data_IF_693267548679
#
_entry.id   IF_693267548679
#
_cell.length_a   1.000
_cell.length_b   1.000
_cell.length_c   1.000
_cell.angle_alpha   90.00
_cell.angle_beta   90.00
_cell.angle_gamma   90.00
#
_symmetry.space_group_name_H-M   'P 1'
#
loop_
_entity.id
_entity.type
_entity.pdbx_description
1 polymer ?
#
# COMPACT_ATOMS: atom_id res chain seq x y z
N UNK A 1 44.51 21.00 19.26
CA UNK A 1 45.36 19.98 20.74
C UNK A 1 44.34 19.55 21.54
N UNK A 2 44.68 18.01 22.31
CA UNK A 2 43.40 17.58 23.27
C UNK A 2 42.18 16.91 22.63
N UNK A 3 43.03 15.82 22.16
CA UNK A 3 42.26 14.05 22.96
C UNK A 3 40.76 13.73 23.39
N UNK A 4 40.19 12.85 23.11
CA UNK A 4 40.69 10.83 22.65
C UNK A 4 39.64 10.31 22.98
N UNK A 5 38.97 9.69 22.26
CA UNK A 5 38.28 7.81 22.54
C UNK A 5 37.76 7.55 21.43
N UNK A 6 38.61 6.53 20.81
CA UNK A 6 38.58 5.41 20.16
C UNK A 6 38.14 4.37 20.85
N UNK A 7 37.17 3.46 21.61
CA UNK A 7 36.95 2.54 22.06
C UNK A 7 36.56 1.58 21.43
N UNK A 8 37.02 0.38 21.20
CA UNK A 8 37.01 -1.06 20.38
C UNK A 8 36.87 -1.48 21.64
N UNK A 9 35.55 -2.58 21.44
CA UNK A 9 35.52 -3.85 22.50
C UNK A 9 35.06 -4.80 21.50
N UNK A 10 35.93 -6.21 22.01
CA UNK A 10 36.57 -7.19 21.09
C UNK A 10 35.43 -8.19 21.13
N UNK A 11 35.29 -8.94 20.23
CA UNK A 11 35.03 -10.10 19.92
C UNK A 11 35.43 -11.34 20.66
N UNK A 12 34.84 -11.67 21.99
CA UNK A 12 35.01 -12.89 22.77
C UNK A 12 34.17 -14.06 22.66
N UNK A 13 34.55 -15.28 22.36
CA UNK A 13 34.12 -16.26 21.50
C UNK A 13 34.54 -17.81 22.68
N UNK A 14 33.28 -18.54 23.00
CA UNK A 14 33.47 -19.84 23.88
C UNK A 14 33.77 -19.53 25.09
N UNK A 15 33.02 -21.13 26.10
CA UNK A 15 32.96 -22.38 25.45
C UNK A 15 31.68 -22.62 25.92
N UNK A 16 30.74 -23.85 24.98
CA UNK A 16 29.45 -24.87 26.02
C UNK A 16 30.08 -26.08 26.83
N UNK A 17 29.14 -26.14 28.34
CA UNK A 17 29.20 -27.07 28.99
C UNK A 17 28.11 -27.17 29.87
N UNK A 18 26.95 -28.27 29.66
CA UNK A 18 25.90 -28.19 30.28
C UNK A 18 26.02 -29.17 31.64
N UNK A 19 25.34 -29.56 32.04
CA UNK A 19 23.89 -29.83 32.19
C UNK A 19 22.62 -29.51 33.39
N UNK A 20 21.36 -29.54 33.33
CA UNK A 20 20.48 -29.71 34.52
C UNK A 20 19.92 -28.69 35.41
N UNK A 21 18.35 -28.65 35.40
CA UNK A 21 17.53 -27.53 36.37
C UNK A 21 17.32 -26.11 35.18
N UNK A 22 16.50 -25.57 35.46
CA UNK A 22 14.93 -25.80 35.10
C UNK A 22 14.18 -26.34 34.31
N UNK A 23 13.18 -26.92 34.79
CA UNK A 23 12.04 -26.81 33.34
C UNK A 23 10.90 -25.84 33.53
N UNK A 24 11.03 -24.54 33.83
CA UNK A 24 9.87 -23.79 33.44
C UNK A 24 8.96 -24.07 32.27
N UNK A 25 7.47 -24.48 32.26
CA UNK A 25 6.73 -25.10 31.77
C UNK A 25 5.99 -23.44 30.99
N UNK A 26 6.11 -23.96 29.69
CA UNK A 26 5.75 -22.45 28.41
C UNK A 26 4.47 -22.23 28.66
N UNK A 27 3.42 -22.76 29.13
CA UNK A 27 2.40 -22.38 29.97
C UNK A 27 2.48 -21.56 31.09
N UNK A 28 3.28 -21.38 31.89
CA UNK A 28 3.72 -20.39 32.96
C UNK A 28 4.48 -18.73 32.25
N UNK A 29 5.39 -18.99 31.37
CA UNK A 29 5.99 -17.84 30.40
C UNK A 29 4.70 -17.04 29.91
N UNK A 30 4.09 -18.11 29.37
CA UNK A 30 2.55 -17.62 28.75
C UNK A 30 2.02 -17.30 29.98
N UNK A 31 1.79 -16.89 30.89
CA UNK A 31 0.58 -16.65 31.50
C UNK A 31 1.56 -15.66 32.52
N UNK A 32 2.67 -15.58 32.95
CA UNK A 32 3.44 -14.02 33.14
C UNK A 32 3.70 -13.19 31.85
N UNK A 33 3.71 -13.69 30.76
CA UNK A 33 3.69 -12.55 29.83
C UNK A 33 2.10 -11.93 29.43
N UNK A 34 1.32 -12.98 29.99
CA UNK A 34 -0.43 -12.29 29.65
C UNK A 34 -0.75 -11.78 31.06
N UNK A 35 -0.24 -11.57 32.32
CA UNK A 35 0.02 -11.21 33.53
C UNK A 35 0.62 -9.44 33.51
N UNK A 36 1.77 -9.78 32.56
CA UNK A 36 2.49 -8.50 32.83
C UNK A 36 1.75 -7.51 31.25
N UNK A 37 1.14 -8.16 30.78
CA UNK A 37 0.40 -6.73 29.67
C UNK A 37 -1.16 -6.01 30.63
N UNK A 38 -0.80 -4.80 30.86
CA UNK A 38 -1.81 -3.80 31.62
C UNK A 38 -3.15 -3.93 31.27
N UNK A 39 -4.25 -3.80 31.98
CA UNK A 39 -5.49 -4.18 31.31
C UNK A 39 -5.40 -2.92 30.05
N UNK A 40 -6.35 -3.54 29.09
CA UNK A 40 -6.61 -2.56 27.83
C UNK A 40 -7.37 -1.49 28.54
N UNK A 41 -7.15 -0.22 29.15
CA UNK A 41 -8.45 0.79 29.14
C UNK A 41 -8.37 1.32 27.84
N UNK A 42 -9.94 0.83 27.73
CA UNK A 42 -10.78 1.30 26.52
C UNK A 42 -10.81 2.62 26.43
N UNK A 43 -10.40 3.84 27.86
CA UNK A 43 -11.04 4.51 27.77
C UNK A 43 -9.55 5.43 27.55
N UNK A 44 -8.11 5.03 27.13
CA UNK A 44 -7.21 5.35 26.99
C UNK A 44 -7.17 5.51 25.49
N UNK A 45 -7.62 4.27 24.75
CA UNK A 45 -7.47 3.92 23.01
C UNK A 45 -8.60 5.00 22.69
N UNK A 46 -9.74 4.92 23.20
CA UNK A 46 -10.93 6.57 22.90
C UNK A 46 -10.40 7.44 22.99
N UNK A 47 -9.44 7.92 24.12
CA UNK A 47 -8.91 9.16 24.10
C UNK A 47 -7.92 9.81 22.80
N UNK A 48 -7.10 8.80 22.54
CA UNK A 48 -5.94 8.52 21.59
C UNK A 48 -6.64 8.70 20.27
N UNK A 49 -8.40 7.85 20.08
CA UNK A 49 -8.89 7.70 18.95
C UNK A 49 -9.61 9.58 18.59
N UNK A 50 -9.39 10.37 19.56
CA UNK A 50 -10.25 11.79 19.35
C UNK A 50 -8.84 12.69 19.66
N UNK A 51 -7.89 12.63 20.32
CA UNK A 51 -6.95 13.44 20.41
C UNK A 51 -5.55 12.96 19.38
N UNK A 52 -5.62 11.97 18.43
CA UNK A 52 -4.96 11.72 17.29
C UNK A 52 -4.96 13.15 16.37
N UNK A 53 -3.70 13.84 16.20
CA UNK A 53 -3.97 14.91 15.11
C UNK A 53 -4.33 14.69 13.98
N UNK A 54 -5.15 13.29 13.63
CA UNK A 54 -5.58 12.82 12.55
C UNK A 54 -7.55 12.86 12.59
N UNK A 55 -7.60 13.67 14.12
CA UNK A 55 -9.15 13.68 13.70
C UNK A 55 -9.43 15.13 13.49
N UNK A 56 -8.91 16.18 13.12
CA UNK A 56 -9.18 17.03 12.56
C UNK A 56 -9.27 16.83 11.14
N UNK A 57 -10.95 17.16 10.93
CA UNK A 57 -11.72 16.66 9.36
C UNK A 57 -10.62 17.18 8.65
N UNK A 58 -10.04 16.35 7.82
CA UNK A 58 -9.04 17.10 6.78
C UNK A 58 -9.46 18.13 5.51
N UNK A 59 -9.22 18.98 5.65
CA UNK A 59 -9.41 19.76 3.94
C UNK A 59 -8.98 18.88 3.26
N UNK A 60 -9.49 18.66 1.81
CA UNK A 60 -9.36 17.64 0.54
C UNK A 60 -8.00 18.53 0.87
N UNK A 61 -7.55 19.73 0.87
CA UNK A 61 -6.19 20.04 0.54
C UNK A 61 -4.81 18.96 1.44
N UNK A 62 -5.58 18.79 3.16
CA UNK A 62 -5.01 18.01 3.57
C UNK A 62 -4.31 16.52 3.05
N UNK A 63 -5.48 15.90 3.03
CA UNK A 63 -5.79 14.66 2.17
C UNK A 63 -4.61 14.50 1.05
N UNK A 64 -5.21 15.37 0.22
CA UNK A 64 -4.32 15.12 -0.97
C UNK A 64 -2.53 15.52 -0.89
N UNK A 65 -2.08 16.68 -0.54
CA UNK A 65 -0.91 16.80 0.00
C UNK A 65 0.22 15.66 1.25
N UNK A 66 -0.91 15.23 1.41
CA UNK A 66 -0.59 14.30 2.84
C UNK A 66 0.23 15.46 3.83
N UNK A 67 -0.42 16.52 4.32
CA UNK A 67 -0.21 16.96 5.17
C UNK A 67 -0.03 17.04 6.83
N UNK A 68 -0.95 15.89 6.70
CA UNK A 68 -0.89 15.54 7.96
C UNK A 68 -0.11 14.33 8.62
N UNK A 69 0.86 14.11 7.46
CA UNK A 69 2.26 13.23 7.99
C UNK A 69 2.85 14.16 8.72
N UNK A 70 3.40 15.13 8.26
CA UNK A 70 4.44 16.27 9.38
C UNK A 70 4.38 16.37 10.76
N UNK A 71 3.02 16.01 11.23
CA UNK A 71 3.08 16.08 13.05
C UNK A 71 3.43 14.87 13.24
N UNK A 72 3.35 13.81 12.47
CA UNK A 72 3.98 12.44 13.12
C UNK A 72 5.52 12.36 13.08
N UNK A 73 6.14 12.77 11.86
CA UNK A 73 7.24 13.05 11.79
C UNK A 73 8.47 14.32 12.47
N UNK A 74 7.36 15.42 12.77
CA UNK A 74 7.93 16.17 13.66
C UNK A 74 7.86 15.13 15.26
N UNK A 75 6.77 14.52 15.54
CA UNK A 75 6.81 13.46 16.64
C UNK A 75 8.06 12.90 17.22
N UNK A 76 8.28 12.20 15.77
CA UNK A 76 9.48 10.93 15.69
C UNK A 76 10.63 11.53 16.13
N UNK A 77 10.95 12.80 15.31
CA UNK A 77 11.98 13.56 15.67
C UNK A 77 12.10 13.90 17.42
N UNK A 78 11.44 13.81 17.92
CA UNK A 78 11.14 14.10 19.22
C UNK A 78 11.50 12.85 20.25
N UNK A 79 11.57 11.75 19.76
CA UNK A 79 11.02 10.84 20.60
C UNK A 79 10.85 9.40 19.50
N UNK A 80 11.45 8.40 20.42
CA UNK A 80 10.77 7.19 19.73
C UNK A 80 9.25 7.41 19.90
N UNK A 81 8.86 6.75 18.43
CA UNK A 81 6.98 6.54 18.31
C UNK A 81 6.91 5.03 18.75
N UNK A 82 5.55 5.40 19.85
CA UNK A 82 5.10 4.33 20.20
C UNK A 82 3.85 3.73 19.27
N UNK A 83 3.37 2.63 19.16
CA UNK A 83 1.93 2.27 18.60
C UNK A 83 0.80 3.56 18.87
N UNK A 84 0.90 4.02 20.36
CA UNK A 84 -0.37 4.37 20.85
C UNK A 84 -0.47 6.23 19.85
N UNK A 85 1.00 6.69 19.74
CA UNK A 85 1.05 7.64 18.88
C UNK A 85 1.02 7.66 17.15
N UNK A 86 0.39 6.85 16.62
CA UNK A 86 0.20 6.27 15.15
C UNK A 86 -1.63 6.34 15.19
N UNK A 87 -1.97 7.26 13.80
CA UNK A 87 -3.29 7.85 13.67
C UNK A 87 -4.03 6.36 13.54
N UNK A 88 -5.02 6.13 14.03
CA UNK A 88 -6.03 5.14 13.76
C UNK A 88 -6.47 5.36 12.53
N UNK A 89 -6.65 3.79 11.50
CA UNK A 89 -6.81 3.57 9.76
C UNK A 89 -8.49 4.33 10.09
N UNK A 90 -8.20 4.71 8.92
CA UNK A 90 -9.75 5.03 8.36
C UNK A 90 -10.42 3.89 7.88
N UNK A 91 -12.02 4.24 8.35
CA UNK A 91 -12.59 3.38 8.83
C UNK A 91 -13.13 1.96 7.44
N UNK A 92 -13.12 2.45 6.32
CA UNK A 92 -13.24 2.21 4.60
C UNK A 92 -11.75 1.46 4.41
N UNK A 93 -10.77 1.12 5.44
CA UNK A 93 -9.57 0.21 5.02
C UNK A 93 -9.45 -0.15 6.21
N UNK A 94 -10.41 -0.69 7.27
CA UNK A 94 -10.23 -1.62 8.50
C UNK A 94 -10.78 -3.12 7.82
N UNK A 95 -10.07 -3.76 8.63
CA UNK A 95 -10.25 -5.25 8.46
C UNK A 95 -11.41 -6.41 8.23
N UNK A 96 -12.35 -5.53 8.65
CA UNK A 96 -13.70 -5.81 8.89
C UNK A 96 -14.26 -5.42 7.59
N UNK A 97 -14.41 -4.09 7.12
CA UNK A 97 -15.25 -3.55 5.76
C UNK A 97 -14.53 -4.06 4.63
N UNK A 98 -12.84 -4.29 4.46
CA UNK A 98 -12.02 -5.09 3.54
C UNK A 98 -12.27 -6.52 3.44
N UNK A 99 -13.01 -7.24 4.95
CA UNK A 99 -13.47 -8.65 4.57
C UNK A 99 -14.77 -8.62 3.87
N UNK A 100 -16.20 -7.71 4.54
CA UNK A 100 -17.37 -7.64 4.31
C UNK A 100 -17.33 -7.05 2.64
N UNK A 101 -16.80 -6.36 2.32
CA UNK A 101 -16.51 -6.22 0.98
C UNK A 101 -16.21 -7.30 -0.21
N UNK A 102 -15.15 -8.24 0.08
CA UNK A 102 -14.71 -9.36 0.03
C UNK A 102 -15.91 -10.12 -0.50
N UNK A 103 -16.39 -10.43 0.89
CA UNK A 103 -17.28 -11.77 0.89
C UNK A 103 -18.72 -11.27 0.54
N UNK A 104 -19.14 -10.04 0.22
CA UNK A 104 -20.40 -9.29 -0.42
C UNK A 104 -20.09 -10.18 -1.97
N UNK A 105 -18.80 -9.74 -2.62
CA UNK A 105 -18.72 -10.18 -4.17
C UNK A 105 -18.50 -11.10 -4.31
N UNK A 106 -17.70 -12.50 -3.23
CA UNK A 106 -17.74 -13.79 -3.56
C UNK A 106 -19.49 -14.63 -3.44
N UNK A 107 -19.73 -14.28 -2.35
CA UNK A 107 -21.20 -14.32 -2.29
C UNK A 107 -22.04 -14.09 -3.56
N UNK A 108 -21.52 -13.45 -4.27
CA UNK A 108 -22.48 -12.90 -5.47
C UNK A 108 -22.70 -13.69 -6.31
N UNK A 109 -21.22 -14.19 -6.29
CA UNK A 109 -20.44 -15.44 -7.10
C UNK A 109 -21.13 -16.74 -7.03
N UNK A 110 -21.14 -17.28 -6.02
CA UNK A 110 -21.84 -18.37 -5.22
C UNK A 110 -23.01 -18.26 -5.70
N UNK A 111 -24.01 -17.44 -5.38
CA UNK A 111 -25.38 -17.38 -5.56
C UNK A 111 -25.40 -17.02 -7.26
N UNK A 112 -24.52 -16.51 -7.81
CA UNK A 112 -25.11 -16.11 -9.24
C UNK A 112 -24.87 -17.85 -9.90
N UNK A 113 -24.45 -18.78 -9.73
CA UNK A 113 -24.07 -20.10 -10.04
C UNK A 113 -25.30 -20.98 -9.73
N UNK A 114 -26.23 -20.25 -9.15
CA UNK A 114 -27.65 -20.96 -8.54
C UNK A 114 -28.86 -19.84 -8.89
N UNK A 115 -28.65 -19.03 -9.59
CA UNK A 115 -30.02 -17.97 -9.83
C UNK A 115 -30.53 -18.13 -11.42
N UNK A 116 -31.38 -19.08 -11.29
CA UNK A 116 -32.47 -19.42 -12.45
C UNK A 116 -33.43 -17.94 -12.95
N UNK A 117 -32.77 -17.23 -14.18
CA UNK A 117 -33.46 -16.50 -14.74
C UNK A 117 -32.79 -16.27 -16.14
N UNK A 118 -31.52 -17.05 -16.46
CA UNK A 118 -30.93 -16.38 -17.92
C UNK A 118 -31.11 -17.54 -18.77
N UNK A 119 -31.06 -17.77 -19.74
CA UNK A 119 -31.64 -18.50 -21.36
C UNK A 119 -30.67 -19.73 -20.85
N UNK A 120 -31.60 -20.96 -20.46
CA UNK A 120 -30.60 -22.43 -20.69
C UNK A 120 -29.45 -22.58 -21.36
N UNK A 121 -28.61 -21.63 -22.51
CA UNK A 121 -27.76 -21.68 -22.90
C UNK A 121 -26.12 -21.39 -22.53
N UNK A 122 -27.04 -19.72 -21.50
CA UNK A 122 -26.00 -19.40 -20.65
C UNK A 122 -25.84 -19.58 -19.50
N UNK A 123 -26.61 -20.10 -19.00
CA UNK A 123 -26.83 -21.91 -17.61
C UNK A 123 -25.82 -22.75 -17.64
N UNK A 124 -25.94 -23.64 -18.69
CA UNK A 124 -25.03 -24.77 -18.75
C UNK A 124 -23.77 -23.91 -19.15
N UNK A 125 -23.32 -22.80 -19.42
CA UNK A 125 -21.83 -22.05 -19.45
C UNK A 125 -21.65 -21.50 -18.32
N UNK A 126 -22.06 -21.21 -17.27
CA UNK A 126 -22.27 -20.44 -15.76
C UNK A 126 -22.27 -21.94 -14.95
N UNK A 127 -22.90 -22.98 -15.39
CA UNK A 127 -22.64 -23.92 -13.78
C UNK A 127 -21.51 -24.61 -14.14
N UNK A 128 -20.30 -24.63 -15.56
CA UNK A 128 -19.47 -25.27 -15.78
C UNK A 128 -18.11 -24.39 -15.48
N UNK A 129 -18.37 -23.22 -15.30
CA UNK A 129 -17.11 -22.39 -14.58
C UNK A 129 -17.05 -22.35 -13.28
N UNK A 130 -15.97 -22.69 -12.77
CA UNK A 130 -15.77 -22.67 -11.03
C UNK A 130 -15.97 -21.39 -10.68
N UNK A 131 -16.14 -21.16 -9.56
CA UNK A 131 -15.87 -19.31 -9.49
C UNK A 131 -14.55 -19.22 -9.02
N UNK A 132 -13.88 -17.93 -9.17
CA UNK A 132 -12.86 -17.77 -9.20
C UNK A 132 -12.64 -16.71 -8.17
N UNK A 133 -11.46 -16.72 -7.07
CA UNK A 133 -11.02 -16.06 -6.27
C UNK A 133 -10.65 -14.54 -7.07
N UNK A 134 -9.64 -14.24 -7.98
CA UNK A 134 -9.23 -13.40 -8.58
C UNK A 134 -10.18 -12.62 -9.25
N UNK A 135 -11.61 -12.79 -9.75
CA UNK A 135 -12.38 -12.41 -10.16
C UNK A 135 -13.18 -11.77 -8.99
N UNK A 136 -13.66 -12.22 -7.82
CA UNK A 136 -14.04 -11.96 -7.16
C UNK A 136 -13.39 -10.51 -6.44
N UNK A 137 -12.01 -10.82 -6.01
CA UNK A 137 -11.35 -9.41 -5.55
C UNK A 137 -11.27 -8.33 -6.41
N UNK A 138 -11.10 -8.39 -7.84
CA UNK A 138 -10.99 -7.90 -8.30
C UNK A 138 -12.29 -6.89 -8.60
N UNK A 139 -13.68 -7.66 -8.41
CA UNK A 139 -14.80 -6.83 -8.41
C UNK A 139 -15.06 -6.30 -7.13
N UNK A 140 -14.40 -6.67 -6.16
CA UNK A 140 -14.57 -5.64 -4.83
C UNK A 140 -13.71 -4.41 -4.89
N UNK A 141 -11.68 -4.86 -5.50
CA UNK A 141 -11.20 -3.30 -5.33
C UNK A 141 -10.88 -3.05 -6.14
N UNK A 142 -11.59 -3.42 -7.80
CA UNK A 142 -10.86 -2.93 -8.96
C UNK A 142 -11.16 -1.86 -9.67
N UNK A 143 -12.20 -1.02 -8.70
CA UNK A 143 -12.62 0.33 -9.06
C UNK A 143 -11.76 1.10 -8.59
N UNK A 144 -10.76 1.03 -7.62
CA UNK A 144 -9.59 1.68 -6.92
C UNK A 144 -8.65 1.36 -8.25
N UNK A 145 -8.50 0.20 -8.54
CA UNK A 145 -7.35 -0.24 -9.65
C UNK A 145 -7.91 0.82 -10.98
N UNK A 146 -8.59 1.10 -11.35
CA UNK A 146 -9.16 1.77 -12.18
C UNK A 146 -9.01 3.40 -12.28
N UNK A 147 -9.37 3.91 -10.64
CA UNK A 147 -8.55 5.25 -10.51
C UNK A 147 -7.29 5.72 -10.72
N UNK A 148 -6.58 4.87 -10.39
CA UNK A 148 -5.14 4.59 -9.82
C UNK A 148 -4.93 4.38 -11.82
N UNK A 149 -5.58 3.76 -12.72
CA UNK A 149 -4.87 3.98 -14.08
C UNK A 149 -5.49 5.28 -15.16
N UNK A 150 -6.47 5.81 -14.49
CA UNK A 150 -6.51 7.46 -14.71
C UNK A 150 -5.20 8.08 -14.53
N UNK A 151 -5.34 8.12 -13.09
CA UNK A 151 -4.03 9.00 -12.85
C UNK A 151 -2.41 8.72 -13.34
N UNK A 152 -1.85 7.29 -13.68
CA UNK A 152 -1.39 6.98 -14.31
C UNK A 152 -1.56 7.78 -15.89
N UNK A 153 -2.77 7.21 -16.45
CA UNK A 153 -2.59 8.35 -17.87
C UNK A 153 -2.02 9.71 -17.54
N UNK A 154 -3.08 10.40 -16.56
CA UNK A 154 -2.48 11.78 -16.25
C UNK A 154 -1.15 11.98 -16.50
N UNK A 155 -0.17 11.33 -15.35
CA UNK A 155 1.37 11.19 -15.46
C UNK A 155 1.59 11.13 -16.68
N UNK A 156 1.74 10.21 -17.43
CA UNK A 156 1.86 10.16 -18.52
C UNK A 156 2.29 11.41 -19.79
N UNK A 157 0.79 11.94 -19.60
CA UNK A 157 0.07 13.23 -20.57
C UNK A 157 1.28 14.51 -19.66
N UNK A 158 1.11 14.33 -18.94
CA UNK A 158 2.14 15.54 -18.16
C UNK A 158 3.20 15.62 -18.40
N UNK A 159 3.92 14.32 -18.45
CA UNK A 159 5.22 13.89 -18.45
C UNK A 159 5.46 14.55 -20.18
N UNK A 160 4.49 14.35 -21.02
CA UNK A 160 4.58 14.82 -22.49
C UNK A 160 4.80 16.16 -22.43
N UNK A 161 3.91 16.62 -22.09
CA UNK A 161 3.66 18.01 -22.00
C UNK A 161 5.04 19.02 -21.11
N UNK A 162 5.54 18.31 -20.05
CA UNK A 162 6.93 18.60 -19.53
C UNK A 162 7.99 18.38 -20.66
N UNK A 163 8.25 17.42 -21.04
CA UNK A 163 9.20 17.42 -22.26
C UNK A 163 9.20 18.24 -23.57
N UNK A 164 7.74 18.66 -23.84
CA UNK A 164 8.05 19.35 -25.12
C UNK A 164 8.44 20.67 -24.48
N UNK A 165 7.89 21.25 -23.03
CA UNK A 165 7.96 22.58 -22.72
C UNK A 165 9.83 22.37 -22.13
N UNK A 166 10.20 21.47 -22.49
CA UNK A 166 12.21 21.31 -21.93
C UNK A 166 12.77 21.59 -23.30
N UNK A 167 12.42 20.96 -24.29
CA UNK A 167 12.70 21.27 -25.43
C UNK A 167 12.30 22.98 -26.09
N UNK A 168 11.28 23.43 -25.44
CA UNK A 168 10.84 24.93 -26.00
C UNK A 168 12.14 25.76 -25.55
N UNK A 169 12.39 25.34 -23.85
CA UNK A 169 13.17 26.07 -23.15
C UNK A 169 14.46 25.85 -23.37
N UNK A 170 15.18 25.05 -23.73
CA UNK A 170 16.56 24.41 -25.02
C UNK A 170 16.38 25.14 -25.90
N UNK A 171 15.62 25.85 -26.96
CA UNK A 171 15.81 26.42 -28.03
C UNK A 171 16.09 27.64 -27.53
N UNK A 172 15.05 28.06 -26.75
CA UNK A 172 14.96 29.65 -26.37
C UNK A 172 16.61 29.97 -25.76
N UNK A 173 17.22 29.30 -24.94
CA UNK A 173 18.94 29.04 -24.93
C UNK A 173 19.62 29.41 -25.88
N UNK A 174 19.40 28.14 -26.83
CA UNK A 174 19.73 28.70 -27.92
C UNK A 174 19.84 29.75 -28.65
N UNK A 175 19.05 30.15 -28.92
CA UNK A 175 18.59 31.60 -30.00
C UNK A 175 18.91 32.80 -29.23
N UNK A 176 18.68 32.80 -27.67
CA UNK A 176 19.60 33.88 -27.44
C UNK A 176 21.26 33.88 -26.94
N UNK A 177 21.83 32.71 -27.13
CA UNK A 177 23.25 32.50 -26.78
C UNK A 177 23.70 32.75 -28.16
N UNK A 178 23.34 32.37 -29.25
CA UNK A 178 23.39 32.63 -30.66
C UNK A 178 23.56 34.07 -31.28
N UNK A 179 21.58 34.53 -31.22
CA UNK A 179 21.86 35.99 -31.78
C UNK A 179 21.60 37.05 -31.06
N UNK A 180 22.03 37.10 -29.94
CA UNK A 180 22.46 37.91 -28.91
C UNK A 180 21.07 38.99 -28.47
N UNK A 181 20.17 38.45 -28.68
CA UNK A 181 18.30 39.33 -28.30
C UNK A 181 18.25 39.54 -26.94
N UNK A 182 18.67 40.20 -26.26
CA UNK A 182 18.35 39.63 -24.86
C UNK A 182 17.35 40.93 -23.90
N UNK A 183 16.33 41.06 -24.66
CA UNK A 183 15.11 42.23 -24.22
C UNK A 183 14.01 41.82 -24.25
N UNK A 184 13.86 41.17 -25.23
CA UNK A 184 12.54 40.57 -25.19
C UNK A 184 12.58 39.34 -25.03
N UNK A 185 13.81 38.45 -25.27
CA UNK A 185 13.74 37.01 -24.67
C UNK A 185 13.74 36.77 -23.04
N UNK A 186 14.00 37.56 -22.34
CA UNK A 186 14.06 37.28 -20.77
C UNK A 186 12.77 37.29 -20.27
N UNK A 187 11.47 37.54 -20.87
CA UNK A 187 10.19 37.63 -20.93
C UNK A 187 9.36 36.50 -20.82
N UNK A 188 9.50 36.02 -22.12
CA UNK A 188 9.10 34.70 -22.51
C UNK A 188 9.60 33.41 -22.01
N UNK A 189 11.19 33.66 -22.15
CA UNK A 189 12.22 32.80 -20.98
C UNK A 189 11.69 32.48 -19.78
N UNK A 190 11.12 33.05 -19.06
CA UNK A 190 10.58 32.96 -17.87
C UNK A 190 9.08 32.21 -17.81
N UNK A 191 8.07 32.83 -18.37
CA UNK A 191 7.31 32.10 -18.94
C UNK A 191 7.17 30.87 -19.00
N UNK A 192 8.13 30.24 -19.91
CA UNK A 192 8.61 28.73 -20.49
C UNK A 192 9.05 28.33 -19.41
N UNK A 193 10.01 28.57 -18.19
CA UNK A 193 10.38 28.04 -17.34
C UNK A 193 9.52 27.95 -16.14
N UNK A 194 8.70 28.78 -16.06
CA UNK A 194 7.66 28.52 -14.79
C UNK A 194 6.56 27.83 -15.13
N UNK A 195 6.23 27.77 -16.70
CA UNK A 195 5.34 26.61 -17.30
C UNK A 195 5.64 25.17 -16.76
N UNK A 196 6.79 25.00 -17.06
CA UNK A 196 7.96 23.97 -17.16
C UNK A 196 8.07 23.37 -15.74
N UNK A 197 8.33 24.32 -14.76
CA UNK A 197 8.24 23.85 -13.30
C UNK A 197 6.72 23.56 -12.58
N UNK A 198 5.45 24.47 -13.05
CA UNK A 198 3.96 24.06 -13.00
C UNK A 198 3.84 22.52 -13.77
N UNK A 199 4.34 22.11 -14.95
CA UNK A 199 3.83 20.79 -15.30
C UNK A 199 4.88 19.69 -14.32
N UNK A 200 6.04 20.06 -14.01
CA UNK A 200 6.61 18.60 -13.49
C UNK A 200 6.16 18.69 -11.92
N UNK A 201 6.01 19.83 -11.37
CA UNK A 201 5.07 19.84 -10.11
C UNK A 201 3.76 18.87 -10.40
N UNK A 202 3.03 18.76 -11.46
CA UNK A 202 1.49 18.19 -11.47
C UNK A 202 2.11 16.53 -12.49
N UNK A 203 3.06 16.76 -12.68
CA UNK A 203 4.05 15.04 -12.71
C UNK A 203 3.97 14.33 -11.48
N UNK A 204 4.91 15.28 -10.49
CA UNK A 204 5.33 14.89 -9.67
C UNK A 204 3.70 14.16 -8.35
N UNK A 205 2.78 15.57 -8.72
CA UNK A 205 1.66 15.26 -7.46
C UNK A 205 1.40 14.20 -8.17
N UNK A 206 0.61 13.97 -9.64
CA UNK A 206 0.01 12.54 -9.91
C UNK A 206 0.21 11.32 -9.56
N UNK A 207 1.91 11.41 -9.85
CA UNK A 207 2.44 9.96 -9.07
C UNK A 207 2.39 9.63 -8.00
N UNK A 208 2.66 10.49 -7.24
CA UNK A 208 2.62 9.96 -5.52
C UNK A 208 0.92 9.57 -5.56
N UNK A 209 -0.04 10.43 -5.99
CA UNK A 209 -1.02 9.67 -5.63
C UNK A 209 -1.56 8.55 -6.55
N UNK A 210 -1.31 8.52 -7.43
CA UNK A 210 -0.98 7.01 -8.00
C UNK A 210 -0.08 6.05 -6.96
N UNK A 211 0.48 6.08 -6.70
CA UNK A 211 1.62 5.15 -5.50
C UNK A 211 0.91 4.94 -4.49
N UNK A 212 0.25 6.00 -3.77
CA UNK A 212 -0.42 5.92 -2.62
C UNK A 212 -1.95 5.15 -2.69
N UNK A 213 -2.45 5.24 -3.80
CA UNK A 213 -3.97 4.63 -4.50
C UNK A 213 -3.56 3.25 -4.73
N UNK A 214 -2.39 2.75 -5.30
CA UNK A 214 -1.86 1.39 -5.41
C UNK A 214 -1.54 0.67 -4.47
N UNK A 215 -0.77 1.28 -3.03
CA UNK A 215 -0.36 0.81 -2.02
C UNK A 215 -1.83 0.40 -1.45
N UNK A 216 -2.72 1.33 -0.98
CA UNK A 216 -3.86 1.42 -0.27
C UNK A 216 -4.42 0.29 -0.78
N UNK A 217 -4.96 -0.21 -2.12
CA UNK A 217 -5.58 -1.50 -2.49
C UNK A 217 -4.43 -2.83 -2.22
N UNK A 218 -3.05 -2.46 -2.77
CA UNK A 218 -2.56 -3.88 -2.13
C UNK A 218 -2.48 -4.14 -0.48
N UNK A 219 -2.61 -2.67 0.37
CA UNK A 219 -2.81 -3.60 1.85
C UNK A 219 -4.19 -3.89 1.78
N UNK A 220 -5.28 -3.64 1.51
CA UNK A 220 -6.80 -3.92 1.60
C UNK A 220 -7.17 -5.50 0.87
N UNK A 221 -6.15 -5.59 -0.10
CA UNK A 221 -5.94 -6.96 -0.98
C UNK A 221 -4.94 -8.24 -0.54
N UNK A 222 -4.40 -7.36 0.10
CA UNK A 222 -3.33 -8.53 1.45
C UNK A 222 -4.07 -8.45 2.54
N UNK A 223 -4.99 -7.72 3.14
CA UNK A 223 -5.66 -8.10 4.54
C UNK A 223 -7.16 -8.82 3.91
N UNK A 224 -7.82 -8.46 2.88
CA UNK A 224 -8.97 -9.23 1.96
C UNK A 224 -8.27 -11.11 2.08
N UNK A 225 -7.52 -10.92 1.56
CA UNK A 225 -6.73 -12.72 1.26
C UNK A 225 -6.33 -13.35 2.85
N UNK A 226 -5.53 -12.74 3.53
CA UNK A 226 -5.43 -13.28 4.80
C UNK A 226 -6.31 -13.64 5.86
N UNK A 227 -7.58 -12.56 6.07
CA UNK A 227 -8.83 -12.90 6.71
C UNK A 227 -9.53 -13.72 5.74
N UNK A 228 -9.91 -13.97 4.55
CA UNK A 228 -10.30 -14.86 3.66
C UNK A 228 -9.83 -16.54 4.22
N UNK A 229 -8.26 -16.65 4.30
CA UNK A 229 -7.97 -17.70 4.42
C UNK A 229 -8.18 -18.37 5.83
N UNK A 230 -7.99 -17.37 7.05
CA UNK A 230 -8.07 -17.60 8.20
C UNK A 230 -9.62 -18.00 8.41
N UNK A 231 -10.56 -17.20 7.56
CA UNK A 231 -11.88 -17.63 8.10
C UNK A 231 -11.92 -19.25 7.64
N UNK A 232 -11.88 -19.44 5.99
CA UNK A 232 -11.35 -20.79 5.82
C UNK A 232 -10.63 -21.73 6.76
N UNK A 233 -9.69 -21.60 7.39
CA UNK A 233 -8.93 -22.47 7.82
C UNK A 233 -9.60 -22.74 9.07
N UNK A 234 -10.44 -22.02 9.86
CA UNK A 234 -11.17 -22.25 10.91
C UNK A 234 -12.61 -22.65 10.70
N UNK A 235 -13.13 -22.85 9.60
CA UNK A 235 -14.13 -23.97 8.82
C UNK A 235 -13.93 -24.83 8.17
N UNK A 236 -13.10 -25.39 7.89
CA UNK A 236 -12.75 -26.77 7.19
C UNK A 236 -12.67 -27.83 8.24
N UNK A 237 -13.49 -29.31 7.55
CA UNK A 237 -14.06 -30.39 8.05
C UNK A 237 -12.18 -31.31 8.73
N UNK A 238 -12.80 -31.81 9.88
CA UNK A 238 -11.69 -32.51 10.69
C UNK A 238 -10.89 -33.57 8.79
N UNK A 239 -11.83 -33.99 8.34
CA UNK A 239 -11.08 -35.02 6.81
C UNK A 239 -10.43 -34.05 6.11
N UNK A 240 -10.57 -32.49 6.28
CA UNK A 240 -10.13 -31.78 4.65
C UNK A 240 -8.52 -31.06 5.85
N UNK A 241 -8.98 -30.42 7.03
CA UNK A 241 -7.72 -30.17 7.88
C UNK A 241 -6.69 -31.62 8.38
N UNK A 242 -7.30 -32.93 8.03
CA UNK A 242 -5.98 -33.90 8.37
C UNK A 242 -5.37 -33.79 6.93
N UNK A 243 -5.78 -33.32 5.53
CA UNK A 243 -4.49 -32.93 4.69
C UNK A 243 -4.38 -31.84 4.00
N UNK A 244 -4.71 -30.42 5.44
CA UNK A 244 -3.87 -29.29 4.97
C UNK A 244 -2.52 -28.83 6.50
N UNK A 245 -1.51 -28.93 6.13
CA UNK A 245 -0.46 -28.96 7.06
C UNK A 245 -0.65 -27.44 7.40
N UNK A 246 -0.56 -27.14 8.68
CA UNK A 246 -0.85 -26.03 9.68
C UNK A 246 0.78 -25.01 8.81
N UNK A 247 1.47 -25.71 8.32
CA UNK A 247 2.65 -24.91 7.69
C UNK A 247 2.68 -24.46 6.36
N UNK A 248 1.72 -25.19 5.66
CA UNK A 248 1.20 -24.66 4.39
C UNK A 248 0.32 -23.88 4.30
N UNK A 249 -1.02 -24.04 5.22
CA UNK A 249 -1.79 -22.89 5.76
C UNK A 249 -0.78 -21.35 5.78
N UNK A 250 0.27 -21.60 6.41
CA UNK A 250 0.86 -20.43 7.40
C UNK A 250 1.73 -19.77 6.00
N UNK A 251 2.42 -20.37 5.42
CA UNK A 251 3.05 -19.93 4.24
C UNK A 251 2.11 -19.49 3.14
N UNK A 252 1.23 -19.91 3.28
CA UNK A 252 -0.03 -19.17 1.96
C UNK A 252 0.00 -17.99 2.73
N UNK A 253 -0.79 -17.22 4.01
CA UNK A 253 -0.91 -16.37 4.50
C UNK A 253 0.36 -15.56 4.33
N UNK A 254 1.53 -16.05 4.55
CA UNK A 254 2.83 -14.80 4.89
C UNK A 254 3.78 -14.86 3.60
N UNK A 255 3.46 -15.64 2.91
CA UNK A 255 3.49 -15.38 1.25
C UNK A 255 3.09 -15.42 0.31
N UNK A 256 1.90 -16.00 -0.16
CA UNK A 256 0.99 -15.86 -1.26
C UNK A 256 0.22 -14.58 -1.27
N UNK A 257 -0.12 -14.65 0.11
CA UNK A 257 -0.76 -12.84 0.46
C UNK A 257 -0.09 -11.69 -0.04
N UNK A 258 1.55 -11.64 -0.03
CA UNK A 258 2.18 -10.80 -0.04
C UNK A 258 2.39 -10.45 -1.23
N UNK A 259 2.40 -11.51 -2.14
CA UNK A 259 3.17 -11.58 -3.32
C UNK A 259 1.82 -11.46 -4.19
N UNK A 260 0.53 -11.10 -3.99
CA UNK A 260 -0.79 -11.22 -4.71
C UNK A 260 -0.61 -9.58 -4.38
N UNK A 261 -0.57 -8.63 -3.27
CA UNK A 261 -0.98 -7.65 -2.78
C UNK A 261 0.41 -6.27 -3.67
N UNK A 262 1.76 -6.97 -3.74
CA UNK A 262 2.90 -6.69 -4.44
C UNK A 262 2.42 -7.33 -6.71
N UNK A 263 1.84 -8.31 -6.68
CA UNK A 263 1.19 -8.11 -8.28
C UNK A 263 0.18 -6.85 -8.28
N UNK A 264 -0.91 -6.64 -7.80
CA UNK A 264 -1.70 -5.82 -7.80
C UNK A 264 -0.78 -3.98 -7.78
N UNK A 265 -0.18 -3.31 -6.89
CA UNK A 265 1.06 -2.83 -6.81
C UNK A 265 1.16 -2.76 -8.81
N UNK A 266 1.81 -3.19 -8.73
CA UNK A 266 2.63 -3.31 -10.26
C UNK A 266 1.76 -3.78 -11.71
N UNK A 267 0.42 -3.90 -11.42
CA UNK A 267 -0.53 -4.39 -12.22
C UNK A 267 -0.20 -3.18 -13.74
N UNK A 268 -0.77 -1.90 -13.39
CA UNK A 268 -0.62 -1.38 -14.78
C UNK A 268 1.01 -1.53 -15.57
N UNK A 269 1.93 -1.41 -14.56
CA UNK A 269 3.15 -1.76 -15.45
C UNK A 269 3.21 -3.32 -16.69
N UNK A 270 2.28 -4.00 -16.72
CA UNK A 270 1.93 -5.06 -17.73
C UNK A 270 1.67 -3.80 -19.21
N UNK A 271 0.45 -2.79 -19.06
CA UNK A 271 0.56 -2.07 -20.27
C UNK A 271 1.38 -0.51 -20.57
N UNK A 272 1.61 0.38 -19.00
CA UNK A 272 2.71 0.95 -18.96
C UNK A 272 3.94 1.13 -19.74
N UNK A 273 4.70 -0.11 -19.52
CA UNK A 273 5.76 -0.41 -20.08
C UNK A 273 5.85 -0.66 -21.26
N UNK A 274 5.20 -1.30 -21.85
CA UNK A 274 4.90 -1.31 -23.56
C UNK A 274 4.52 0.12 -24.60
N UNK A 275 3.72 0.91 -23.51
CA UNK A 275 3.81 2.19 -24.31
C UNK A 275 4.42 3.55 -24.17
N UNK A 276 5.44 3.02 -22.94
CA UNK A 276 6.99 3.99 -22.93
C UNK A 276 7.59 3.83 -24.00
N UNK A 277 7.79 2.55 -24.39
CA UNK A 277 9.20 1.92 -25.20
C UNK A 277 8.33 2.23 -26.97
N UNK A 278 7.67 1.98 -27.54
CA UNK A 278 6.88 2.42 -28.34
C UNK A 278 7.18 3.36 -28.74
N UNK A 279 7.53 4.57 -28.08
CA UNK A 279 7.74 6.06 -28.27
C UNK A 279 9.50 6.12 -29.19
N UNK A 280 10.15 5.23 -28.91
CA UNK A 280 11.79 4.90 -29.30
C UNK A 280 11.63 4.50 -30.49
N UNK A 281 11.21 4.27 -31.77
CA UNK A 281 12.20 3.53 -32.71
C UNK A 281 13.71 3.43 -32.98
#
# INVERSE_FOLDING_TARGET
MHTSRTGVYELELAPLAGPSSILMDDAEQQKLLLEASPPIDDSSVRESFNNAPGAMAPSWRHSFLHTWIAGVITQSQQGALSARCLPPLPPEDTAEQVHLAFCTQWNTQLNGIGRGGMSKRTRKRRESRPPSLFWALMQAFGSSLVEAAWLLAGHCVALLISLQLLSMALRHVDLVTMYGDRGTALGEGLVVVCALAAATAACTVLLRRYDFVCQRVAMQLEAAAVLAVQHKALRLSAATLSRLSPAAAATLVDHDCKILASAAQHAHAIWATPAATAEYP
#
